data_IF_992344739033
#
_entry.id   IF_992344739033
#
_cell.length_a   1.000
_cell.length_b   1.000
_cell.length_c   1.000
_cell.angle_alpha   90.00
_cell.angle_beta   90.00
_cell.angle_gamma   90.00
#
_symmetry.space_group_name_H-M   'P 1'
#
loop_
_entity.id
_entity.type
_entity.pdbx_description
1 polymer ?
#
# COMPACT_ATOMS: atom_id res chain seq x y z
N UNK A 1 27.08 59.78 -25.21
CA UNK A 1 28.05 59.25 -26.13
C UNK A 1 28.04 57.88 -26.47
N UNK A 2 27.22 57.55 -27.58
CA UNK A 2 28.18 56.73 -28.64
C UNK A 2 29.16 55.49 -28.53
N UNK A 3 28.75 54.71 -28.83
CA UNK A 3 28.49 53.83 -29.96
C UNK A 3 27.76 52.94 -29.92
N UNK A 4 27.13 52.30 -30.86
CA UNK A 4 26.14 51.02 -31.31
C UNK A 4 27.60 50.42 -31.94
N UNK A 5 27.39 49.18 -32.37
CA UNK A 5 27.88 48.14 -33.32
C UNK A 5 27.25 47.00 -33.20
N UNK A 6 26.32 46.34 -33.67
CA UNK A 6 25.64 44.87 -35.08
C UNK A 6 26.03 45.55 -36.29
N UNK A 7 25.99 44.44 -37.14
CA UNK A 7 25.75 42.79 -36.92
C UNK A 7 26.60 42.02 -38.44
N UNK A 8 26.65 40.63 -38.44
CA UNK A 8 26.44 40.04 -39.59
C UNK A 8 26.16 38.72 -39.90
N UNK A 9 24.64 38.75 -40.56
CA UNK A 9 24.53 37.10 -40.97
C UNK A 9 24.74 37.81 -42.47
N UNK A 10 25.34 36.96 -43.65
CA UNK A 10 24.19 35.70 -43.91
C UNK A 10 25.56 34.66 -44.93
N UNK A 11 25.13 33.74 -45.44
CA UNK A 11 23.88 32.81 -46.42
C UNK A 11 24.46 31.65 -46.74
N UNK A 12 23.42 31.29 -47.86
CA UNK A 12 22.64 29.84 -48.19
C UNK A 12 23.47 29.57 -49.30
N UNK A 13 23.40 28.29 -49.77
CA UNK A 13 23.03 27.78 -50.64
C UNK A 13 23.73 26.19 -50.98
N UNK A 14 22.89 24.80 -50.90
CA UNK A 14 22.46 24.61 -52.15
C UNK A 14 23.26 23.73 -52.84
N UNK A 15 23.23 22.96 -53.09
CA UNK A 15 22.48 21.14 -53.99
C UNK A 15 22.89 19.89 -53.63
N UNK A 16 21.59 19.43 -54.18
CA UNK A 16 21.25 17.96 -54.95
C UNK A 16 22.91 17.28 -55.69
N UNK A 17 22.49 15.79 -55.22
CA UNK A 17 22.13 14.75 -56.55
C UNK A 17 22.13 13.60 -55.99
N UNK A 18 21.15 12.73 -56.18
CA UNK A 18 20.75 11.62 -56.37
C UNK A 18 21.82 10.51 -57.09
N UNK A 19 21.74 9.46 -56.40
CA UNK A 19 22.30 7.99 -57.69
C UNK A 19 21.39 7.08 -57.21
N UNK A 20 20.91 6.01 -58.16
CA UNK A 20 20.32 5.06 -57.61
C UNK A 20 21.34 3.64 -57.77
N UNK A 21 20.80 2.60 -57.56
CA UNK A 21 20.96 1.03 -57.51
C UNK A 21 21.41 -0.04 -56.73
N UNK A 22 20.43 -0.97 -57.26
CA UNK A 22 20.86 -2.45 -57.17
C UNK A 22 20.34 -3.29 -55.58
N UNK A 23 19.88 -3.91 -55.84
CA UNK A 23 19.28 -5.06 -55.44
C UNK A 23 20.11 -6.40 -55.45
N UNK A 24 20.02 -7.46 -54.58
CA UNK A 24 19.83 -9.20 -54.48
C UNK A 24 18.94 -9.74 -53.45
N UNK A 25 18.13 -10.37 -53.30
CA UNK A 25 17.43 -11.87 -52.89
C UNK A 25 19.08 -12.76 -52.19
N UNK A 26 18.43 -12.45 -51.33
CA UNK A 26 18.74 -14.35 -50.38
C UNK A 26 17.89 -14.36 -49.98
N UNK A 27 16.82 -15.60 -50.47
CA UNK A 27 16.07 -16.27 -49.22
C UNK A 27 16.96 -17.34 -48.41
N UNK A 28 16.66 -17.49 -47.40
CA UNK A 28 16.79 -18.98 -46.81
C UNK A 28 16.28 -19.34 -45.18
N UNK A 29 14.75 -19.93 -45.27
CA UNK A 29 14.90 -21.50 -44.64
C UNK A 29 14.97 -21.26 -43.03
N UNK A 30 13.83 -21.24 -42.17
CA UNK A 30 13.39 -21.47 -40.42
C UNK A 30 13.86 -23.10 -40.71
N UNK A 31 14.24 -23.58 -39.11
CA UNK A 31 13.61 -24.41 -39.20
C UNK A 31 12.84 -24.23 -37.46
N UNK A 32 11.84 -24.98 -37.61
CA UNK A 32 11.23 -24.97 -36.64
C UNK A 32 11.46 -26.04 -35.38
N UNK A 33 11.19 -25.26 -34.27
CA UNK A 33 11.10 -26.15 -33.06
C UNK A 33 10.31 -25.82 -31.68
N UNK A 34 9.92 -27.24 -31.76
CA UNK A 34 8.33 -27.12 -30.89
C UNK A 34 9.39 -27.39 -29.90
N UNK A 35 8.70 -26.44 -28.91
CA UNK A 35 9.11 -26.47 -27.29
C UNK A 35 7.81 -26.58 -26.36
N UNK A 36 6.69 -27.07 -26.11
CA UNK A 36 5.90 -27.14 -24.94
C UNK A 36 5.18 -25.98 -24.08
N UNK A 37 4.31 -25.69 -24.49
CA UNK A 37 3.52 -24.50 -23.45
C UNK A 37 2.80 -25.31 -22.75
N UNK A 38 3.10 -26.01 -21.36
CA UNK A 38 2.33 -26.67 -20.40
C UNK A 38 3.19 -26.29 -19.30
N UNK A 39 2.48 -25.18 -18.40
CA UNK A 39 2.91 -24.94 -17.28
C UNK A 39 1.93 -23.66 -15.97
N UNK A 40 1.54 -23.01 -17.12
CA UNK A 40 1.10 -21.68 -17.09
C UNK A 40 -0.29 -21.91 -15.82
N UNK A 41 -1.22 -23.35 -16.16
CA UNK A 41 -2.14 -23.46 -15.57
C UNK A 41 -2.31 -23.92 -14.12
N UNK A 42 -1.25 -24.18 -13.71
CA UNK A 42 -1.52 -24.77 -11.91
C UNK A 42 -0.99 -23.91 -10.95
N UNK A 43 -0.59 -22.95 -11.69
CA UNK A 43 0.04 -21.77 -10.26
C UNK A 43 -1.31 -20.64 -10.20
N UNK A 44 -1.80 -20.67 -10.96
CA UNK A 44 -3.34 -19.89 -11.06
C UNK A 44 -4.46 -20.74 -10.01
N UNK A 45 -4.35 -22.01 -9.92
CA UNK A 45 -4.92 -23.08 -9.52
C UNK A 45 -4.77 -22.91 -7.94
N UNK A 46 -3.41 -23.13 -7.51
CA UNK A 46 -3.17 -23.14 -6.26
C UNK A 46 -2.85 -21.93 -5.68
N UNK A 47 -3.00 -20.40 -6.22
CA UNK A 47 -3.14 -19.41 -5.64
C UNK A 47 -4.58 -19.40 -4.80
N UNK A 48 -5.67 -19.47 -5.75
CA UNK A 48 -7.11 -20.05 -5.64
C UNK A 48 -7.54 -20.97 -4.83
N UNK A 49 -6.81 -21.78 -4.78
CA UNK A 49 -6.88 -22.93 -3.50
C UNK A 49 -6.37 -22.23 -1.99
N UNK A 50 -5.33 -21.62 -2.62
CA UNK A 50 -4.68 -21.10 -1.08
C UNK A 50 -5.74 -19.72 -0.53
N UNK A 51 -5.93 -19.22 -1.03
CA UNK A 51 -6.91 -18.23 -1.33
C UNK A 51 -7.95 -18.44 -0.15
N UNK A 52 -8.69 -19.06 -0.95
CA UNK A 52 -9.96 -20.10 -0.30
C UNK A 52 -9.69 -20.96 1.47
N UNK A 53 -8.34 -21.72 1.73
CA UNK A 53 -7.82 -21.85 2.64
C UNK A 53 -7.90 -21.09 3.54
N UNK A 54 -7.70 -19.46 3.21
CA UNK A 54 -7.39 -18.73 4.49
C UNK A 54 -8.75 -17.84 4.54
N UNK A 55 -9.55 -17.68 4.00
CA UNK A 55 -10.77 -17.20 3.83
C UNK A 55 -11.94 -18.20 4.32
N UNK A 56 -11.91 -19.85 4.63
CA UNK A 56 -12.38 -20.61 5.32
C UNK A 56 -12.49 -20.62 6.86
N UNK A 57 -12.00 -19.97 7.50
CA UNK A 57 -11.54 -19.93 9.14
C UNK A 57 -12.57 -19.10 9.71
N UNK A 58 -13.87 -20.20 10.02
CA UNK A 58 -14.54 -20.29 10.59
C UNK A 58 -15.73 -21.24 10.16
N UNK A 59 -15.51 -21.99 11.73
CA UNK A 59 -16.16 -23.08 12.24
C UNK A 59 -17.73 -24.08 11.58
N UNK A 60 -17.55 -24.95 11.63
CA UNK A 60 -18.75 -25.92 12.01
C UNK A 60 -19.79 -26.06 11.46
N UNK A 61 -19.75 -27.10 10.65
CA UNK A 61 -20.93 -28.33 10.91
C UNK A 61 -22.53 -28.13 10.54
N UNK A 62 -22.45 -29.14 9.87
CA UNK A 62 -24.29 -30.09 9.94
C UNK A 62 -24.48 -30.30 8.82
N UNK A 63 -24.24 -31.48 7.91
CA UNK A 63 -25.47 -32.66 7.43
C UNK A 63 -26.89 -31.85 7.03
N UNK A 64 -27.04 -32.56 5.64
CA UNK A 64 -27.73 -33.41 5.21
C UNK A 64 -28.78 -32.90 3.91
N UNK A 65 -28.48 -33.44 2.54
CA UNK A 65 -29.37 -34.31 1.90
C UNK A 65 -30.42 -33.35 1.75
N UNK A 66 -30.85 -33.66 0.58
CA UNK A 66 -31.90 -33.85 -0.53
C UNK A 66 -33.12 -32.73 -1.03
N UNK A 67 -32.86 -33.43 -2.62
CA UNK A 67 -33.90 -33.57 -3.39
C UNK A 67 -34.38 -31.99 -4.14
N UNK A 68 -34.67 -31.72 -4.98
CA UNK A 68 -35.46 -31.66 -6.57
C UNK A 68 -36.16 -30.73 -6.77
N UNK A 69 -36.18 -30.16 -7.39
CA UNK A 69 -36.81 -29.50 -9.20
C UNK A 69 -38.11 -29.19 -8.61
N UNK A 70 -38.57 -28.29 -9.26
CA UNK A 70 -39.79 -27.55 -9.77
C UNK A 70 -39.85 -25.96 -10.15
N UNK A 71 -39.59 -25.87 -11.58
CA UNK A 71 -40.54 -24.53 -12.35
C UNK A 71 -41.72 -24.05 -11.49
N UNK A 72 -42.02 -22.88 -11.45
CA UNK A 72 -43.16 -22.03 -12.11
C UNK A 72 -42.48 -20.38 -11.56
N UNK A 73 -43.10 -19.84 -12.73
CA UNK A 73 -43.63 -18.10 -12.91
C UNK A 73 -44.63 -18.01 -12.39
N UNK A 74 -44.58 -16.58 -11.76
CA UNK A 74 -45.39 -15.71 -12.29
C UNK A 74 -45.26 -14.07 -11.47
N UNK A 75 -45.99 -13.16 -12.22
CA UNK A 75 -45.52 -11.98 -11.91
C UNK A 75 -46.70 -11.30 -10.92
N UNK A 76 -46.06 -9.92 -10.49
CA UNK A 76 -46.97 -9.43 -9.98
C UNK A 76 -46.53 -8.34 -8.61
N UNK A 77 -45.97 -7.05 -9.32
CA UNK A 77 -46.06 -5.56 -8.76
C UNK A 77 -47.11 -5.60 -7.27
N UNK A 78 -46.42 -4.59 -6.42
CA UNK A 78 -46.86 -3.67 -5.43
C UNK A 78 -46.49 -4.06 -4.08
N UNK A 79 -46.15 -2.64 -3.57
CA UNK A 79 -45.97 -3.01 -2.15
C UNK A 79 -47.24 -2.62 -1.11
N UNK A 80 -46.91 -3.17 0.26
CA UNK A 80 -47.65 -2.57 1.26
C UNK A 80 -46.79 -1.77 2.40
N UNK A 81 -47.85 -0.87 2.82
CA UNK A 81 -47.67 -0.27 4.17
C UNK A 81 -46.77 -0.58 4.84
N UNK A 82 -46.34 0.59 5.86
CA UNK A 82 -46.12 0.93 6.97
C UNK A 82 -46.80 -0.12 8.23
N UNK A 83 -46.53 -0.88 8.90
CA UNK A 83 -46.92 -1.09 10.32
C UNK A 83 -46.10 -0.77 11.57
N UNK A 84 -46.28 -0.16 12.68
CA UNK A 84 -45.65 0.12 13.76
C UNK A 84 -44.95 -1.09 15.14
N UNK A 85 -43.89 -0.76 15.31
CA UNK A 85 -43.93 -0.95 16.66
C UNK A 85 -43.75 -1.96 17.18
N UNK A 86 -42.72 -2.85 17.77
CA UNK A 86 -42.46 -3.82 18.92
C UNK A 86 -40.91 -3.61 19.32
N UNK A 87 -40.93 -2.97 20.68
CA UNK A 87 -39.62 -3.05 21.36
C UNK A 87 -39.51 -4.97 22.33
N UNK A 88 -38.21 -5.39 22.20
CA UNK A 88 -37.99 -6.70 22.43
C UNK A 88 -36.64 -6.35 23.38
N UNK A 89 -36.56 -5.91 24.61
CA UNK A 89 -35.67 -6.19 25.58
C UNK A 89 -34.84 -7.81 25.55
N UNK A 90 -33.27 -7.79 25.42
CA UNK A 90 -33.31 -9.20 24.89
C UNK A 90 -32.42 -9.53 27.04
N UNK A 91 -33.65 -10.28 27.27
CA UNK A 91 -33.53 -11.75 28.48
C UNK A 91 -32.17 -11.55 28.13
N UNK A 92 -31.20 -12.00 29.52
CA UNK A 92 -30.14 -12.81 30.43
C UNK A 92 -29.29 -14.42 29.86
N UNK A 93 -28.31 -13.86 28.88
CA UNK A 93 -27.92 -15.66 28.97
C UNK A 93 -27.46 -15.90 30.07
N UNK A 94 -27.66 -17.50 30.19
CA UNK A 94 -27.14 -18.10 31.28
C UNK A 94 -25.51 -17.89 31.65
N UNK A 95 -25.21 -18.32 32.62
CA UNK A 95 -23.77 -18.32 33.03
C UNK A 95 -22.50 -19.71 32.58
N UNK A 96 -22.10 -19.32 31.81
CA UNK A 96 -21.13 -20.39 31.68
C UNK A 96 -20.01 -20.84 32.39
N UNK A 97 -19.81 -22.14 32.83
CA UNK A 97 -18.61 -22.46 34.13
C UNK A 97 -17.13 -22.43 33.61
N UNK A 98 -16.63 -21.97 34.15
CA UNK A 98 -15.18 -21.19 34.63
C UNK A 98 -14.45 -22.43 34.79
N UNK A 99 -13.55 -22.99 33.69
CA UNK A 99 -12.70 -23.96 33.36
C UNK A 99 -11.29 -23.65 34.34
N UNK A 100 -11.08 -24.53 35.39
CA UNK A 100 -10.04 -24.68 36.16
C UNK A 100 -8.63 -24.54 35.53
N UNK A 101 -7.56 -23.37 35.61
CA UNK A 101 -6.61 -23.48 34.90
C UNK A 101 -5.56 -24.63 36.06
N UNK A 102 -4.69 -25.49 35.29
CA UNK A 102 -3.38 -26.03 36.28
C UNK A 102 -3.10 -25.47 36.54
N UNK A 103 -2.57 -26.09 38.08
CA UNK A 103 -1.29 -25.16 38.71
C UNK A 103 0.29 -25.38 38.00
N UNK A 104 0.53 -23.43 38.79
CA UNK A 104 2.28 -23.26 37.73
C UNK A 104 3.29 -23.77 38.91
N UNK A 105 4.27 -24.39 38.29
CA UNK A 105 5.53 -24.74 38.48
C UNK A 105 5.94 -23.54 39.23
N UNK A 106 7.24 -24.20 40.43
CA UNK A 106 7.54 -23.11 41.27
C UNK A 106 8.48 -22.40 40.28
N UNK A 107 8.74 -21.32 40.36
CA UNK A 107 9.77 -20.18 40.33
C UNK A 107 10.83 -20.58 40.96
N UNK A 108 12.12 -20.51 39.49
CA UNK A 108 13.34 -20.30 40.18
C UNK A 108 13.93 -19.07 40.72
N UNK A 109 14.64 -19.37 41.77
CA UNK A 109 15.06 -17.99 42.70
C UNK A 109 15.64 -16.77 41.83
N UNK A 110 15.63 -15.79 42.04
CA UNK A 110 15.81 -14.41 41.42
C UNK A 110 16.87 -14.06 42.03
N UNK A 111 18.21 -13.82 41.34
CA UNK A 111 19.41 -13.04 41.78
C UNK A 111 19.07 -11.96 42.12
N UNK A 112 19.48 -11.51 43.31
CA UNK A 112 19.25 -9.57 43.30
C UNK A 112 20.13 -9.44 42.68
N UNK A 113 19.92 -8.14 42.00
CA UNK A 113 20.18 -7.41 41.09
C UNK A 113 20.90 -6.13 42.15
N UNK A 114 21.81 -5.76 42.24
CA UNK A 114 22.63 -4.97 42.85
C UNK A 114 22.03 -3.33 42.15
N UNK A 115 20.99 -2.65 42.59
CA UNK A 115 20.74 -1.06 41.92
C UNK A 115 21.88 -0.08 41.85
N UNK A 116 22.33 -0.36 40.27
CA UNK A 116 23.12 0.44 39.59
C UNK A 116 22.72 2.33 39.57
N UNK A 117 23.13 3.01 40.03
CA UNK A 117 23.00 4.49 40.15
C UNK A 117 22.77 4.58 38.84
N UNK A 118 21.50 4.66 38.10
CA UNK A 118 20.43 5.38 36.95
C UNK A 118 21.10 7.11 37.36
N UNK A 119 22.30 7.73 36.24
CA UNK A 119 22.52 8.72 36.40
C UNK A 119 21.12 9.35 34.88
N UNK A 120 20.62 9.89 35.66
CA UNK A 120 19.69 10.82 34.92
C UNK A 120 20.54 11.67 33.99
N UNK A 121 20.71 10.81 32.91
CA UNK A 121 21.30 11.99 31.62
C UNK A 121 20.32 13.11 31.81
N UNK A 122 19.99 14.14 31.72
CA UNK A 122 19.52 15.57 31.27
C UNK A 122 19.66 15.56 29.72
N UNK A 123 18.59 15.37 29.16
CA UNK A 123 18.81 15.30 27.62
C UNK A 123 19.07 16.88 27.45
N UNK A 124 19.77 17.38 26.91
CA UNK A 124 19.66 18.77 26.82
C UNK A 124 19.12 18.85 25.33
N UNK A 125 18.03 19.26 25.65
CA UNK A 125 17.41 20.07 24.20
C UNK A 125 17.99 20.80 23.56
N UNK A 126 18.18 20.24 22.33
CA UNK A 126 18.79 21.22 21.28
C UNK A 126 17.74 21.91 20.77
N UNK A 127 18.41 23.50 20.90
CA UNK A 127 17.10 24.14 21.09
C UNK A 127 16.40 24.02 19.67
N UNK A 128 14.84 24.04 19.39
CA UNK A 128 14.49 23.68 18.48
C UNK A 128 14.32 22.65 17.85
N UNK A 129 14.09 21.25 18.97
CA UNK A 129 13.89 19.82 18.75
C UNK A 129 12.61 19.69 19.49
N UNK A 130 11.35 19.58 18.12
CA UNK A 130 10.00 19.08 18.99
C UNK A 130 9.79 17.56 19.66
N UNK A 131 9.35 17.68 20.40
CA UNK A 131 9.73 16.16 21.60
C UNK A 131 7.73 15.54 20.50
N UNK A 132 8.43 13.58 20.61
CA UNK A 132 7.38 13.07 19.80
C UNK A 132 5.72 13.47 20.70
N UNK A 133 5.88 13.57 22.24
CA UNK A 133 4.64 13.83 22.44
C UNK A 133 4.25 15.20 21.91
N UNK A 134 5.18 16.27 21.52
CA UNK A 134 4.42 17.31 21.43
C UNK A 134 3.61 17.23 19.58
N UNK A 135 4.62 16.42 19.04
CA UNK A 135 4.15 15.93 17.16
C UNK A 135 2.67 15.21 17.71
N UNK A 136 2.67 14.21 18.72
CA UNK A 136 1.15 13.57 18.57
C UNK A 136 0.20 14.93 18.98
N UNK A 137 0.41 15.57 19.83
CA UNK A 137 -0.74 16.58 20.12
C UNK A 137 -0.65 17.39 19.42
N UNK A 138 0.12 18.04 18.84
CA UNK A 138 -0.25 19.12 17.96
C UNK A 138 -0.53 18.37 16.25
N UNK A 139 -0.61 17.03 15.90
CA UNK A 139 -0.37 16.52 14.54
C UNK A 139 -2.70 16.57 14.99
N UNK A 140 -2.81 15.78 16.46
CA UNK A 140 -4.47 15.99 16.68
C UNK A 140 -5.10 17.16 16.83
N UNK A 141 -4.98 18.05 17.10
CA UNK A 141 -4.69 19.04 16.91
C UNK A 141 -5.59 19.83 15.35
N UNK A 142 -3.99 19.71 14.69
CA UNK A 142 -4.13 19.51 12.96
C UNK A 142 -5.31 19.37 12.28
N UNK A 143 -5.16 17.71 12.59
CA UNK A 143 -6.22 17.13 12.30
C UNK A 143 -7.79 17.56 12.07
N UNK A 144 -7.85 18.13 13.91
CA UNK A 144 -9.22 18.02 13.96
C UNK A 144 -9.44 19.60 13.33
N UNK A 145 -8.91 20.60 13.68
CA UNK A 145 -9.06 21.86 12.67
C UNK A 145 -9.14 21.53 11.21
N UNK A 146 -8.79 20.71 10.72
CA UNK A 146 -8.92 20.75 8.76
C UNK A 146 -10.19 20.18 8.75
N UNK A 147 -10.63 19.12 9.73
CA UNK A 147 -11.46 18.32 9.56
C UNK A 147 -13.13 19.12 10.04
N UNK A 148 -12.39 20.18 11.12
CA UNK A 148 -13.85 20.92 11.03
C UNK A 148 -14.33 22.02 10.09
N UNK A 149 -14.05 21.50 8.89
CA UNK A 149 -14.02 22.19 7.89
C UNK A 149 -15.15 21.57 7.14
N UNK A 150 -16.40 22.15 6.60
CA UNK A 150 -17.39 21.08 6.30
C UNK A 150 -17.37 20.94 4.76
N UNK A 151 -16.68 21.70 4.21
CA UNK A 151 -16.34 20.99 2.11
C UNK A 151 -15.22 19.95 2.23
N UNK A 152 -14.56 19.59 3.60
CA UNK A 152 -13.76 17.96 3.48
C UNK A 152 -14.95 17.49 4.33
N UNK A 153 -15.93 17.28 4.20
CA UNK A 153 -16.95 16.03 5.23
C UNK A 153 -16.17 14.94 4.47
N UNK A 154 -16.41 14.91 2.81
CA UNK A 154 -16.82 13.90 2.36
C UNK A 154 -15.20 13.27 1.88
N UNK A 155 -13.79 13.68 2.63
CA UNK A 155 -12.58 13.76 2.66
C UNK A 155 -12.49 12.16 3.88
N UNK A 156 -13.44 12.36 5.17
CA UNK A 156 -12.95 11.87 6.13
C UNK A 156 -13.39 10.32 5.90
N UNK A 157 -13.68 9.52 4.54
CA UNK A 157 -13.86 8.00 4.57
C UNK A 157 -12.95 7.24 3.66
N UNK A 158 -12.74 6.57 4.43
CA UNK A 158 -11.68 5.24 4.14
C UNK A 158 -13.03 3.81 3.82
N UNK A 159 -12.65 2.90 3.42
CA UNK A 159 -13.36 1.82 3.36
C UNK A 159 -12.63 1.12 2.96
N UNK A 160 -12.49 -0.48 3.97
CA UNK A 160 -12.36 -1.59 3.74
C UNK A 160 -12.37 -2.29 2.24
N UNK A 161 -10.89 -2.51 1.85
CA UNK A 161 -11.00 -2.83 0.29
C UNK A 161 -10.52 -4.72 0.16
N UNK A 162 -11.22 -5.66 -0.73
CA UNK A 162 -10.98 -6.78 -0.47
C UNK A 162 -10.99 -6.99 -1.77
N UNK A 163 -10.92 -8.73 -2.55
CA UNK A 163 -11.16 -8.99 -3.68
C UNK A 163 -12.75 -8.64 -4.04
N UNK A 164 -13.57 -8.66 -3.42
CA UNK A 164 -14.75 -8.17 -3.70
C UNK A 164 -15.03 -6.74 -4.50
N UNK A 165 -14.40 -6.23 -3.55
CA UNK A 165 -14.38 -4.12 -3.93
C UNK A 165 -13.13 -3.92 -4.60
N UNK A 166 -12.40 -4.68 -5.07
CA UNK A 166 -11.24 -4.84 -5.97
C UNK A 166 -10.89 -5.75 -6.76
N UNK A 167 -11.85 -5.57 -7.92
CA UNK A 167 -11.91 -7.02 -8.40
C UNK A 167 -10.88 -7.19 -9.53
N UNK A 168 -10.33 -8.41 -10.37
CA UNK A 168 -9.31 -8.26 -11.02
C UNK A 168 -9.65 -7.71 -12.30
N UNK A 169 -8.40 -6.82 -12.61
CA UNK A 169 -8.84 -5.18 -13.91
C UNK A 169 -8.99 -6.32 -14.78
N UNK A 170 -9.70 -5.69 -15.60
CA UNK A 170 -10.51 -6.16 -17.54
C UNK A 170 -9.44 -4.95 -18.83
N UNK A 171 -8.43 -5.42 -19.01
CA UNK A 171 -7.77 -4.32 -20.25
C UNK A 171 -8.78 -3.81 -21.16
N UNK A 172 -10.13 -4.48 -21.12
CA UNK A 172 -11.17 -3.74 -22.14
C UNK A 172 -12.47 -3.12 -21.27
N UNK A 173 -11.83 -3.09 -20.22
CA UNK A 173 -12.43 -1.73 -19.27
C UNK A 173 -12.32 -0.24 -19.98
N UNK A 174 -13.35 0.64 -20.36
CA UNK A 174 -13.29 2.25 -20.35
C UNK A 174 -11.96 2.54 -19.34
N UNK A 175 -11.88 2.46 -18.05
CA UNK A 175 -11.33 2.68 -17.24
C UNK A 175 -9.58 2.47 -17.79
N UNK A 176 -9.30 1.26 -18.34
CA UNK A 176 -8.09 1.11 -18.89
C UNK A 176 -7.14 2.17 -19.47
N UNK A 177 -6.38 2.77 -18.97
CA UNK A 177 -5.44 4.17 -19.63
C UNK A 177 -4.45 3.65 -20.63
N UNK A 178 -3.66 2.43 -20.85
CA UNK A 178 -3.40 2.09 -21.85
C UNK A 178 -1.79 2.50 -21.64
N UNK A 179 -1.14 2.87 -20.51
CA UNK A 179 -0.31 3.78 -20.18
C UNK A 179 1.33 2.80 -20.71
N UNK A 180 2.11 3.35 -21.23
CA UNK A 180 3.71 2.85 -20.48
C UNK A 180 4.43 3.44 -19.68
N UNK A 181 4.48 1.94 -18.66
CA UNK A 181 4.76 2.26 -16.95
C UNK A 181 6.81 1.72 -16.87
N UNK A 182 7.20 2.55 -16.47
CA UNK A 182 8.63 2.10 -16.37
C UNK A 182 8.37 2.55 -14.51
N UNK A 183 8.80 1.36 -13.99
CA UNK A 183 9.22 1.24 -12.37
C UNK A 183 10.61 2.10 -12.00
N UNK A 184 9.98 2.56 -11.03
CA UNK A 184 11.77 3.25 -10.38
C UNK A 184 11.74 3.42 -9.20
N UNK A 185 13.14 2.88 -8.51
CA UNK A 185 13.26 2.69 -7.08
C UNK A 185 14.18 3.82 -6.67
N UNK A 186 13.63 4.75 -5.56
CA UNK A 186 14.17 5.65 -4.97
C UNK A 186 14.44 5.44 -3.30
N UNK A 187 15.95 6.04 -3.15
CA UNK A 187 15.98 6.27 -1.82
C UNK A 187 15.53 7.31 -0.93
N UNK A 188 14.63 7.10 -0.11
CA UNK A 188 13.49 8.72 0.28
C UNK A 188 12.27 8.03 1.08
N UNK A 189 11.38 8.92 1.84
CA UNK A 189 10.38 9.15 2.63
C UNK A 189 9.33 8.77 1.36
N UNK A 190 8.50 7.77 1.69
CA UNK A 190 7.14 7.88 1.25
C UNK A 190 6.58 9.03 0.68
N UNK A 191 6.15 9.99 1.59
CA UNK A 191 5.18 11.16 1.27
C UNK A 191 6.50 12.38 0.57
N UNK A 192 7.36 12.64 1.13
CA UNK A 192 7.93 13.62 0.58
C UNK A 192 8.39 12.81 -1.53
N UNK A 193 8.08 11.76 -1.14
CA UNK A 193 8.53 11.31 -2.93
C UNK A 193 7.04 11.53 -3.20
N UNK A 194 5.86 11.09 -2.80
CA UNK A 194 4.49 11.40 -3.63
C UNK A 194 4.45 12.52 -3.66
N UNK A 195 4.53 13.63 -2.94
CA UNK A 195 4.36 15.53 -2.89
C UNK A 195 5.36 15.41 -4.08
N UNK A 196 6.28 14.97 -4.53
CA UNK A 196 7.68 15.63 -5.79
C UNK A 196 7.12 14.93 -6.79
N UNK A 197 6.30 14.16 -6.68
CA UNK A 197 5.58 13.28 -7.70
C UNK A 197 4.33 13.87 -8.43
N UNK A 198 3.16 14.12 -7.18
CA UNK A 198 2.67 15.17 -7.67
C UNK A 198 2.36 16.55 -8.13
N UNK A 199 3.70 17.50 -7.79
CA UNK A 199 4.32 18.38 -8.14
C UNK A 199 4.43 18.31 -10.18
N UNK A 200 5.55 17.35 -10.05
CA UNK A 200 5.67 17.49 -11.21
C UNK A 200 4.89 16.69 -12.62
N UNK A 201 4.11 16.50 -11.85
CA UNK A 201 2.84 15.52 -13.22
C UNK A 201 1.81 17.00 -13.37
N UNK A 202 1.40 16.61 -14.60
CA UNK A 202 0.69 17.78 -15.74
C UNK A 202 -0.71 17.84 -14.71
N UNK A 203 -1.33 19.31 -14.88
CA UNK A 203 -2.39 19.51 -13.80
C UNK A 203 -3.67 18.83 -14.44
N UNK A 204 -3.43 18.39 -15.56
CA UNK A 204 -4.48 17.47 -15.92
C UNK A 204 -5.02 16.53 -15.29
N UNK A 205 -4.17 15.65 -14.77
CA UNK A 205 -4.73 13.91 -13.60
C UNK A 205 -5.13 14.77 -12.38
N UNK A 206 -6.35 14.36 -12.73
CA UNK A 206 -7.26 14.78 -11.60
C UNK A 206 -7.29 14.08 -9.98
N UNK A 207 -6.49 12.61 -10.14
CA UNK A 207 -5.99 12.06 -9.01
C UNK A 207 -4.78 12.17 -8.18
N UNK A 208 -5.51 12.10 -6.78
CA UNK A 208 -3.70 12.17 -6.21
C UNK A 208 -2.39 11.11 -6.55
N UNK A 209 -1.69 11.06 -6.24
CA UNK A 209 -0.62 10.00 -6.29
C UNK A 209 -1.08 9.35 -4.99
N UNK A 210 -1.18 7.92 -5.17
CA UNK A 210 -1.50 6.67 -4.03
C UNK A 210 -0.30 6.49 -3.43
N UNK A 211 -0.41 5.95 -2.44
CA UNK A 211 1.26 5.73 -1.98
C UNK A 211 0.45 4.16 -0.83
N UNK A 212 1.52 3.45 -0.47
CA UNK A 212 1.24 2.14 0.45
C UNK A 212 2.24 2.93 1.89
N UNK A 213 1.02 2.36 2.98
CA UNK A 213 1.26 2.68 4.01
C UNK A 213 1.41 0.70 4.50
N UNK A 214 2.92 0.56 5.34
CA UNK A 214 2.97 -0.79 6.00
C UNK A 214 2.32 -0.79 6.96
N UNK A 215 0.63 -0.93 7.12
CA UNK A 215 -0.29 -0.80 8.06
C UNK A 215 0.16 -1.92 9.67
N UNK A 216 -0.32 -1.54 10.61
CA UNK A 216 -0.35 -2.55 11.56
C UNK A 216 -1.80 -3.28 11.47
N UNK A 217 -1.95 -4.37 11.23
CA UNK A 217 -3.43 -5.37 11.03
C UNK A 217 -4.44 -5.09 12.66
N UNK A 218 -3.69 -4.82 13.68
CA UNK A 218 -4.54 -4.50 14.91
C UNK A 218 -5.12 -3.28 15.69
N UNK A 219 -3.59 -2.09 15.42
CA UNK A 219 -3.66 -0.96 15.96
C UNK A 219 -3.65 -0.02 15.09
N UNK A 220 -4.92 0.88 14.61
CA UNK A 220 -5.12 1.92 13.49
C UNK A 220 -3.67 2.92 13.82
N UNK A 221 -2.83 2.92 13.08
CA UNK A 221 -2.05 3.49 13.13
C UNK A 221 -0.58 3.05 13.73
N UNK A 222 -0.42 1.87 13.83
CA UNK A 222 0.60 1.02 14.36
C UNK A 222 0.86 1.61 16.10
N UNK A 223 1.81 2.06 16.41
CA UNK A 223 2.70 2.16 17.54
C UNK A 223 2.94 4.09 17.79
N UNK A 224 2.04 4.92 16.70
CA UNK A 224 1.87 5.97 16.55
C UNK A 224 1.93 7.25 18.09
N UNK A 225 0.88 6.72 18.73
CA UNK A 225 0.58 6.96 20.17
C UNK A 225 1.57 7.03 21.01
N UNK A 226 2.99 6.03 21.03
CA UNK A 226 3.96 5.74 21.61
C UNK A 226 5.11 6.55 21.00
N UNK A 227 5.21 6.96 20.35
CA UNK A 227 6.33 7.44 19.44
C UNK A 227 7.28 6.76 18.46
N UNK A 228 6.52 5.43 18.21
CA UNK A 228 6.99 4.74 17.57
C UNK A 228 7.17 5.80 16.18
N UNK A 229 8.59 5.10 15.06
CA UNK A 229 9.05 5.68 14.14
C UNK A 229 9.20 4.67 12.95
N UNK A 230 8.05 3.53 12.68
CA UNK A 230 8.38 2.60 11.79
C UNK A 230 7.55 3.88 10.53
N UNK A 231 7.09 3.41 9.10
CA UNK A 231 6.73 3.95 8.05
C UNK A 231 5.43 4.34 8.01
N UNK A 232 4.60 3.81 8.97
CA UNK A 232 3.54 4.17 9.42
C UNK A 232 2.78 4.81 10.24
N UNK A 233 3.67 5.04 11.42
CA UNK A 233 3.63 5.94 12.55
C UNK A 233 4.21 7.32 11.32
N UNK A 234 5.04 7.02 11.01
CA UNK A 234 5.91 8.41 10.31
C UNK A 234 4.54 9.21 8.83
N UNK A 235 3.55 8.67 8.61
CA UNK A 235 2.44 8.77 7.66
C UNK A 235 1.33 9.25 8.84
N UNK A 236 1.21 9.20 9.68
CA UNK A 236 0.27 9.50 11.02
C UNK A 236 0.76 10.56 11.56
N UNK A 237 2.35 10.58 11.38
CA UNK A 237 2.32 12.00 12.50
C UNK A 237 2.34 13.44 11.38
N UNK A 238 2.13 13.22 9.95
CA UNK A 238 2.27 14.16 8.95
C UNK A 238 0.96 14.53 8.32
N UNK A 239 -0.28 13.65 8.77
CA UNK A 239 -1.27 13.86 7.68
C UNK A 239 -2.64 13.69 8.57
N UNK A 240 -3.82 13.76 8.13
CA UNK A 240 -4.97 13.53 8.57
C UNK A 240 -5.16 11.64 8.37
N UNK A 241 -4.40 11.22 8.18
CA UNK A 241 -4.21 9.50 7.73
C UNK A 241 -5.00 8.70 9.11
N UNK A 242 -4.45 9.22 9.86
CA UNK A 242 -5.16 8.66 11.41
C UNK A 242 -6.70 8.53 11.45
N UNK A 243 -7.11 9.74 10.94
CA UNK A 243 -8.91 9.83 10.69
C UNK A 243 -9.52 8.74 10.30
N UNK A 244 -8.79 8.22 9.26
CA UNK A 244 -9.21 7.47 8.06
C UNK A 244 -9.23 6.03 8.67
N UNK A 245 -8.27 5.81 9.82
CA UNK A 245 -7.83 4.56 10.63
C UNK A 245 -8.76 4.55 11.27
N UNK A 246 -10.04 4.36 10.97
CA UNK A 246 -11.39 3.85 12.07
C UNK A 246 -11.35 2.53 12.93
N UNK A 247 -11.00 2.44 14.33
CA UNK A 247 -11.40 1.42 14.73
C UNK A 247 -12.03 0.08 14.17
N UNK A 248 -13.34 0.09 13.62
CA UNK A 248 -14.36 -0.65 13.13
C UNK A 248 -13.97 -1.55 12.06
N UNK A 249 -12.53 -1.51 11.42
CA UNK A 249 -11.82 -1.75 10.51
C UNK A 249 -11.22 -2.90 10.98
N UNK A 250 -10.72 -2.83 12.44
CA UNK A 250 -9.61 -3.65 12.80
C UNK A 250 -10.12 -4.89 13.68
N UNK A 251 -9.85 -6.01 14.28
CA UNK A 251 -7.90 -6.62 12.97
C UNK A 251 -8.82 -6.40 11.05
N UNK A 252 -7.32 -6.25 10.44
CA UNK A 252 -7.88 -6.02 9.22
C UNK A 252 -7.26 -8.00 8.66
N UNK A 253 -7.92 -8.55 7.97
CA UNK A 253 -7.46 -10.10 7.46
C UNK A 253 -6.61 -9.83 6.54
N UNK A 254 -5.77 -11.15 6.50
CA UNK A 254 -4.80 -11.83 5.59
C UNK A 254 -5.05 -10.74 4.48
N UNK A 255 -6.14 -10.50 3.56
CA UNK A 255 -6.28 -10.41 2.43
C UNK A 255 -7.68 -8.88 2.22
N UNK A 256 -7.47 -8.29 3.50
CA UNK A 256 -7.74 -6.93 3.51
C UNK A 256 -7.13 -5.66 3.31
N UNK A 257 -7.20 -4.44 2.45
CA UNK A 257 -6.26 -3.28 3.03
C UNK A 257 -7.21 -2.28 3.08
N UNK A 258 -7.05 -1.02 4.25
CA UNK A 258 -7.96 0.00 3.99
C UNK A 258 -7.74 0.87 3.16
N UNK A 259 -8.40 1.42 1.90
CA UNK A 259 -7.97 2.71 0.97
C UNK A 259 -8.62 3.83 2.14
N UNK A 260 -8.02 4.55 1.97
CA UNK A 260 -8.15 6.00 2.47
C UNK A 260 -7.82 7.48 1.41
N UNK A 261 -9.22 7.82 1.08
CA UNK A 261 -8.92 9.00 -0.21
C UNK A 261 -8.53 10.06 0.49
N UNK A 262 -7.80 10.68 -0.35
CA UNK A 262 -7.57 12.44 -0.03
C UNK A 262 -7.20 12.70 1.39
N UNK A 263 -5.85 12.12 2.26
CA UNK A 263 -5.95 12.52 3.29
C UNK A 263 -4.31 13.97 3.08
N UNK A 264 -4.95 14.72 3.70
CA UNK A 264 -4.11 15.96 3.49
C UNK A 264 -2.46 16.04 4.23
N UNK A 265 -1.24 15.98 3.31
CA UNK A 265 0.15 16.09 4.13
C UNK A 265 0.17 17.28 4.82
N UNK A 266 0.02 17.60 5.78
CA UNK A 266 0.46 18.88 6.52
C UNK A 266 1.79 19.24 7.45
N UNK A 267 2.52 18.25 7.17
CA UNK A 267 4.13 18.30 7.96
C UNK A 267 5.12 17.69 7.09
N UNK A 268 6.20 18.15 7.08
CA UNK A 268 7.40 17.72 6.38
C UNK A 268 7.58 16.42 7.72
N UNK A 269 8.73 15.73 6.99
CA UNK A 269 9.47 14.57 7.50
C UNK A 269 10.20 14.76 8.27
N UNK A 270 10.74 14.10 9.37
CA UNK A 270 11.08 13.75 10.51
C UNK A 270 12.84 14.31 10.31
N UNK A 271 13.37 14.23 9.36
CA UNK A 271 14.18 14.79 8.58
C UNK A 271 14.07 16.47 8.87
N UNK A 272 13.46 16.86 8.71
CA UNK A 272 12.53 18.46 8.82
C UNK A 272 11.78 18.74 10.51
N UNK A 273 12.27 17.91 11.04
CA UNK A 273 11.95 17.74 12.71
C UNK A 273 10.37 18.38 12.73
N UNK A 274 9.67 17.59 11.72
CA UNK A 274 7.39 17.20 11.29
C UNK A 274 7.32 18.76 11.30
N UNK A 275 8.16 19.73 11.04
CA UNK A 275 7.84 20.88 11.02
C UNK A 275 6.58 21.42 10.42
N UNK A 276 5.79 22.01 9.97
CA UNK A 276 4.47 22.50 9.24
C UNK A 276 4.82 22.84 8.00
N UNK A 277 3.95 22.34 7.03
CA UNK A 277 3.80 22.94 5.43
C UNK A 277 3.43 24.18 5.29
N UNK A 278 2.84 24.65 5.78
CA UNK A 278 1.76 25.81 5.82
C UNK A 278 1.40 26.30 7.10
N UNK A 279 0.75 27.89 7.05
CA UNK A 279 0.45 28.33 8.45
C UNK A 279 -0.80 27.64 8.79
N UNK A 280 -0.79 28.08 10.32
CA UNK A 280 -1.85 26.92 10.95
C UNK A 280 -3.47 27.22 10.36
N UNK A 281 -3.67 28.45 9.85
CA UNK A 281 -4.95 28.75 8.76
C UNK A 281 -5.25 27.91 7.51
N UNK A 282 -4.17 27.82 6.88
CA UNK A 282 -4.27 27.46 6.04
C UNK A 282 -3.77 25.58 5.64
N UNK A 283 -3.87 25.03 6.81
CA UNK A 283 -3.21 23.46 6.91
C UNK A 283 -4.29 22.54 5.96
N UNK A 284 -5.61 23.36 6.01
CA UNK A 284 -6.14 22.60 5.17
C UNK A 284 -5.97 22.61 3.10
N UNK A 285 -5.63 23.68 2.88
CA UNK A 285 -4.81 23.68 1.69
C UNK A 285 -3.39 23.42 1.27
N UNK A 286 -3.35 22.35 2.43
CA UNK A 286 -1.91 21.44 2.24
C UNK A 286 -2.44 20.36 0.95
N UNK A 287 -0.75 19.78 0.34
CA UNK A 287 -1.56 18.59 -0.59
C UNK A 287 -2.15 17.73 -0.22
N UNK A 288 -2.90 16.66 -1.34
CA UNK A 288 -3.52 15.70 -0.74
C UNK A 288 -2.93 14.43 -1.12
N UNK A 289 -2.61 13.33 -0.74
CA UNK A 289 -2.38 12.16 -1.14
C UNK A 289 -3.30 11.03 -1.19
N UNK A 290 -4.24 9.80 -1.21
CA UNK A 290 -4.28 8.44 -1.52
C UNK A 290 -3.62 7.85 -0.46
N UNK A 291 -4.37 6.64 0.36
CA UNK A 291 -3.15 5.83 0.87
C UNK A 291 -4.17 4.92 1.18
N UNK A 292 -3.43 3.72 0.40
CA UNK A 292 -3.69 1.88 0.82
C UNK A 292 -2.82 1.52 2.09
N UNK A 293 -3.65 1.05 3.35
CA UNK A 293 -3.47 0.45 4.53
C UNK A 293 -3.23 -0.77 4.18
N UNK A 294 -1.93 -1.24 4.35
CA UNK A 294 -2.42 -2.85 3.75
C UNK A 294 -0.71 -3.51 5.00
N UNK A 295 -1.02 -4.29 5.47
CA UNK A 295 -0.65 -5.13 6.89
C UNK A 295 0.19 -6.15 6.13
N UNK A 296 1.27 -6.37 5.97
CA UNK A 296 2.10 -7.62 6.07
C UNK A 296 2.11 -8.58 7.54
N UNK A 297 2.17 -9.87 7.30
CA UNK A 297 2.30 -10.84 8.92
C UNK A 297 3.72 -10.46 9.34
N UNK A 298 3.54 -10.97 10.16
CA UNK A 298 4.57 -9.84 11.06
C UNK A 298 5.37 -11.39 11.39
N UNK A 299 6.68 -11.32 11.35
CA UNK A 299 7.78 -12.02 11.40
C UNK A 299 7.38 -13.29 10.96
N UNK A 300 7.41 -13.92 9.79
CA UNK A 300 7.30 -15.29 9.31
C UNK A 300 8.41 -16.03 9.52
N UNK A 301 8.10 -17.22 9.44
CA UNK A 301 9.46 -18.18 10.04
C UNK A 301 10.25 -18.12 8.74
N UNK A 302 11.46 -18.10 8.90
CA UNK A 302 12.53 -17.35 7.60
C UNK A 302 13.51 -19.03 7.63
N UNK A 303 13.88 -19.10 6.97
CA UNK A 303 15.17 -20.40 6.56
C UNK A 303 16.25 -19.72 7.81
N UNK A 304 17.28 -20.94 7.67
CA UNK A 304 18.28 -20.87 9.04
C UNK A 304 19.03 -19.72 8.49
N UNK A 305 19.48 -18.91 7.09
CA UNK A 305 20.26 -18.42 6.58
C UNK A 305 19.71 -16.64 6.20
N UNK A 306 17.65 -16.77 6.65
CA UNK A 306 16.80 -15.96 6.66
C UNK A 306 16.78 -15.42 5.27
N UNK A 307 17.15 -16.48 4.36
CA UNK A 307 17.50 -15.29 3.09
C UNK A 307 15.93 -15.83 1.93
N UNK A 308 14.88 -16.40 2.13
CA UNK A 308 13.43 -17.29 2.10
C UNK A 308 12.51 -17.82 3.46
N UNK A 309 11.58 -17.82 2.99
CA UNK A 309 10.18 -18.52 4.33
C UNK A 309 10.56 -19.99 4.28
N UNK A 310 10.11 -20.53 5.56
CA UNK A 310 10.06 -21.46 5.83
C UNK A 310 8.46 -22.44 5.25
N UNK A 311 7.87 -21.12 4.71
CA UNK A 311 6.35 -21.70 4.35
C UNK A 311 6.26 -20.59 3.58
N UNK A 312 6.10 -21.84 2.31
CA UNK A 312 6.23 -20.96 1.14
C UNK A 312 4.28 -20.37 0.67
N UNK A 313 3.53 -20.83 1.91
CA UNK A 313 2.48 -19.92 1.93
C UNK A 313 2.23 -18.15 2.29
N UNK A 314 3.62 -18.07 2.60
CA UNK A 314 3.99 -16.69 3.22
C UNK A 314 4.18 -15.75 2.00
N UNK A 315 5.10 -16.35 0.92
CA UNK A 315 5.12 -16.36 -0.10
C UNK A 315 4.16 -15.95 -1.17
N UNK A 316 3.11 -16.47 -1.14
CA UNK A 316 1.75 -16.66 -2.23
C UNK A 316 0.84 -15.51 -0.85
N UNK A 317 0.77 -15.47 0.06
CA UNK A 317 -0.17 -14.44 0.34
C UNK A 317 0.59 -13.24 0.34
N UNK A 318 2.14 -12.72 0.12
CA UNK A 318 2.99 -11.74 -0.25
C UNK A 318 2.10 -11.29 -1.26
N UNK A 319 2.21 -12.07 -2.42
CA UNK A 319 1.51 -12.06 -3.80
C UNK A 319 0.31 -11.49 -3.78
N UNK A 320 -0.26 -12.09 -3.18
CA UNK A 320 -1.51 -11.79 -2.99
C UNK A 320 -2.57 -10.85 -2.67
N UNK A 321 -1.50 -10.04 -1.44
CA UNK A 321 -1.45 -9.21 -0.74
C UNK A 321 -1.14 -8.01 -1.79
N UNK A 322 -0.19 -8.24 -2.65
CA UNK A 322 0.88 -7.01 -3.75
C UNK A 322 -0.68 -6.72 -4.69
N UNK A 323 -1.05 -8.18 -5.22
CA UNK A 323 -2.56 -8.18 -6.18
C UNK A 323 -3.42 -6.93 -5.62
N UNK A 324 -3.66 -7.03 -4.45
CA UNK A 324 -5.14 -6.56 -4.15
C UNK A 324 -4.11 -4.82 -3.89
N UNK A 325 -3.40 -4.40 -3.68
CA UNK A 325 -2.55 -3.48 -3.49
C UNK A 325 -3.18 -2.45 -4.88
N UNK A 326 -2.49 -3.10 -5.97
CA UNK A 326 -2.43 -2.97 -7.64
C UNK A 326 -4.05 -2.97 -7.68
N UNK A 327 -4.97 -3.92 -7.56
CA UNK A 327 -6.41 -3.87 -7.55
C UNK A 327 -7.18 -2.35 -7.16
N UNK A 328 -6.92 -2.43 -5.74
CA UNK A 328 -7.33 -1.28 -5.37
C UNK A 328 -7.14 0.00 -5.51
N UNK A 329 -5.66 0.11 -6.08
CA UNK A 329 -4.95 1.71 -6.57
C UNK A 329 -5.43 1.59 -8.08
N UNK A 330 -5.84 1.09 -8.60
CA UNK A 330 -6.76 0.87 -10.23
C UNK A 330 -8.23 1.11 -10.34
N UNK A 331 -8.57 0.59 -9.43
CA UNK A 331 -10.39 0.56 -9.49
C UNK A 331 -10.64 1.87 -8.86
N UNK A 332 -9.40 2.29 -8.21
CA UNK A 332 -10.05 4.15 -7.69
C UNK A 332 -9.45 5.00 -8.26
N UNK A 333 -9.28 4.82 -10.23
CA UNK A 333 -8.60 5.39 -11.08
C UNK A 333 -7.30 6.18 -10.42
N UNK A 334 -6.57 5.57 -9.92
CA UNK A 334 -4.97 5.75 -9.26
C UNK A 334 -4.27 5.03 -10.65
N UNK A 335 -3.17 6.25 -11.07
CA UNK A 335 -2.56 5.92 -12.38
C UNK A 335 -0.99 5.97 -11.96
N UNK A 336 -1.05 6.75 -11.03
CA UNK A 336 0.82 7.34 -9.57
C UNK A 336 0.70 6.34 -8.31
N UNK A 337 1.82 5.67 -8.38
CA UNK A 337 1.81 5.13 -7.42
C UNK A 337 3.19 5.32 -6.71
N UNK A 338 3.26 5.46 -5.17
CA UNK A 338 4.82 5.22 -4.48
C UNK A 338 4.35 4.03 -3.47
N UNK A 339 4.57 3.38 -3.82
CA UNK A 339 5.05 1.61 -3.18
C UNK A 339 6.07 1.77 -2.45
N UNK A 340 6.67 0.71 -1.88
CA UNK A 340 7.93 0.56 -1.17
C UNK A 340 8.06 -0.96 -0.48
N UNK A 341 8.72 -1.50 0.27
CA UNK A 341 9.29 -2.46 0.77
C UNK A 341 9.07 -3.20 2.01
N UNK A 342 7.79 -3.34 1.18
CA UNK A 342 6.41 -4.32 2.74
C UNK A 342 7.05 -5.17 3.70
N UNK A 343 6.48 -4.90 4.51
CA UNK A 343 7.49 -5.83 5.73
C UNK A 343 8.67 -6.22 5.77
N UNK A 344 9.63 -5.71 5.18
CA UNK A 344 10.96 -5.63 5.12
C UNK A 344 11.85 -5.10 6.60
N UNK A 345 10.86 -4.25 7.23
CA UNK A 345 11.80 -3.60 8.43
C UNK A 345 11.19 -4.32 9.46
N UNK A 346 10.52 -3.62 10.50
CA UNK A 346 10.30 -4.17 11.85
C UNK A 346 9.39 -5.43 11.64
N UNK A 347 8.72 -6.25 10.85
CA UNK A 347 8.09 -7.30 10.51
C UNK A 347 8.95 -8.30 9.96
N UNK A 348 10.04 -8.56 9.43
CA UNK A 348 11.65 -8.99 9.06
C UNK A 348 11.25 -10.04 7.86
N UNK A 349 10.85 -9.06 7.02
CA UNK A 349 10.53 -10.21 5.61
C UNK A 349 11.91 -10.09 5.14
N UNK A 350 12.16 -11.17 4.51
CA UNK A 350 13.82 -11.25 3.24
C UNK A 350 13.43 -10.06 2.32
N UNK A 351 14.15 -9.10 1.67
CA UNK A 351 13.73 -7.70 1.30
C UNK A 351 14.38 -8.56 -0.23
N UNK A 352 14.86 -9.43 -0.82
CA UNK A 352 14.88 -9.96 -2.06
C UNK A 352 14.06 -11.12 -2.03
N UNK A 353 13.47 -11.70 -1.49
CA UNK A 353 12.03 -11.99 -1.44
C UNK A 353 10.93 -11.18 -1.84
N UNK A 354 10.41 -10.36 -0.95
CA UNK A 354 9.64 -9.24 -1.12
C UNK A 354 10.10 -8.57 -2.65
N UNK A 355 10.76 -8.18 -2.40
CA UNK A 355 11.35 -7.68 -4.25
C UNK A 355 11.10 -8.43 -5.60
N UNK A 356 11.14 -9.44 -5.56
CA UNK A 356 10.89 -10.49 -6.28
C UNK A 356 9.12 -10.86 -6.28
N UNK A 357 9.15 -10.54 -5.14
CA UNK A 357 7.20 -10.80 -5.12
C UNK A 357 6.79 -9.66 -6.02
N UNK A 358 7.37 -8.60 -5.53
CA UNK A 358 6.85 -7.02 -6.78
C UNK A 358 6.92 -7.31 -7.97
N UNK A 359 8.70 -7.93 -8.28
CA UNK A 359 8.85 -8.51 -9.93
C UNK A 359 7.65 -9.23 -10.21
N UNK A 360 7.31 -10.26 -9.85
CA UNK A 360 6.26 -11.09 -10.34
C UNK A 360 4.79 -10.58 -10.29
N UNK A 361 4.59 -9.60 -9.37
CA UNK A 361 3.25 -9.41 -9.51
C UNK A 361 3.25 -8.47 -10.42
N UNK A 362 4.20 -7.41 -10.71
CA UNK A 362 4.30 -6.41 -12.15
C UNK A 362 4.36 -6.68 -13.14
N UNK A 363 4.90 -8.05 -13.42
CA UNK A 363 5.22 -8.60 -14.92
C UNK A 363 3.82 -9.38 -15.26
N UNK A 364 2.85 -9.38 -14.19
CA UNK A 364 1.47 -10.03 -14.65
C UNK A 364 0.86 -9.47 -15.60
N UNK A 365 -0.05 -9.96 -16.91
CA UNK A 365 -0.58 -9.58 -17.72
C UNK A 365 -1.37 -8.83 -17.63
N UNK A 366 -2.77 -9.08 -16.12
CA UNK A 366 -3.70 -7.90 -15.27
C UNK A 366 -3.14 -6.44 -15.44
N UNK A 367 -1.88 -6.11 -14.81
CA UNK A 367 -1.53 -4.75 -14.15
C UNK A 367 -0.85 -3.92 -15.62
N UNK A 368 -0.70 -5.12 -16.44
CA UNK A 368 -0.32 -4.12 -17.80
C UNK A 368 -0.78 -2.66 -18.40
N UNK A 369 -0.17 -1.65 -18.37
CA UNK A 369 -0.79 -0.96 -19.12
C UNK A 369 -2.07 0.33 -17.68
N UNK A 370 -1.96 0.10 -16.87
CA UNK A 370 -2.76 0.42 -15.64
C UNK A 370 -2.39 1.82 -14.63
N UNK A 371 -1.10 1.70 -15.20
CA UNK A 371 -0.37 2.85 -14.31
C UNK A 371 0.45 3.71 -15.38
N UNK A 372 0.53 4.71 -14.98
CA UNK A 372 1.78 5.81 -16.01
C UNK A 372 2.58 5.67 -15.05
N UNK A 373 2.88 5.88 -13.70
CA UNK A 373 4.20 5.71 -12.69
C UNK A 373 4.06 4.75 -11.49
N UNK A 374 5.27 3.94 -11.34
CA UNK A 374 5.23 3.47 -10.14
C UNK A 374 6.74 3.30 -9.52
N UNK A 375 6.66 3.79 -8.47
CA UNK A 375 7.96 4.66 -7.88
C UNK A 375 8.04 3.48 -6.24
N UNK A 376 9.26 3.07 -6.17
CA UNK A 376 9.26 2.32 -5.04
C UNK A 376 10.48 3.31 -3.98
N UNK A 377 9.44 3.79 -2.90
CA UNK A 377 10.24 4.63 -1.84
C UNK A 377 11.19 4.17 -1.14
N UNK A 378 11.89 3.46 -0.97
CA UNK A 378 12.31 2.57 0.09
C UNK A 378 13.68 3.43 1.10
N UNK A 379 13.43 2.86 1.90
CA UNK A 379 14.87 3.53 3.32
C UNK A 379 14.53 2.48 3.88
N UNK A 380 16.43 2.65 3.71
CA UNK A 380 17.50 1.53 4.92
C UNK A 380 17.40 2.18 6.36
N UNK A 381 17.22 0.76 7.24
CA UNK A 381 18.05 0.97 8.62
C UNK A 381 19.38 1.18 8.86
N UNK A 382 20.23 1.40 9.94
CA UNK A 382 21.54 0.78 9.80
C UNK A 382 21.81 -0.85 9.63
N UNK A 383 22.83 -1.25 9.01
CA UNK A 383 22.91 -2.10 8.43
C UNK A 383 22.15 -2.93 7.28
N UNK A 384 20.70 -2.04 7.27
CA UNK A 384 19.83 -2.97 5.99
C UNK A 384 20.87 -2.42 4.41
N UNK A 385 20.46 -3.48 3.66
CA UNK A 385 20.44 -2.95 1.98
C UNK A 385 19.05 -3.05 0.94
N UNK A 386 18.20 -2.32 1.72
CA UNK A 386 16.97 -2.85 1.20
C UNK A 386 16.83 -2.18 0.08
N UNK A 387 17.23 -0.90 -0.12
CA UNK A 387 17.40 -0.23 -1.54
C UNK A 387 18.30 -0.51 -2.66
N UNK A 388 19.50 -1.06 -2.01
CA UNK A 388 20.21 -1.81 -3.88
C UNK A 388 19.51 -2.92 -4.24
N UNK A 389 18.83 -3.84 -3.11
CA UNK A 389 18.14 -5.22 -3.73
C UNK A 389 17.10 -4.55 -4.62
N UNK A 390 16.12 -3.59 -4.11
CA UNK A 390 15.02 -3.35 -4.63
C UNK A 390 15.61 -2.62 -6.11
N UNK A 391 16.46 -1.69 -6.42
CA UNK A 391 16.83 -1.07 -7.58
C UNK A 391 17.65 -2.38 -8.16
N UNK A 392 17.94 -3.45 -7.88
CA UNK A 392 18.50 -4.68 -8.90
C UNK A 392 17.47 -4.93 -9.40
N UNK A 393 16.49 -5.45 -8.48
CA UNK A 393 15.53 -6.26 -9.17
C UNK A 393 14.23 -5.82 -9.54
N UNK A 394 14.11 -4.07 -9.40
CA UNK A 394 12.77 -3.86 -10.06
C UNK A 394 13.00 -1.82 -10.87
N UNK A 395 14.16 -1.54 -10.50
CA UNK A 395 14.91 -0.34 -11.37
C UNK A 395 14.39 -0.13 -12.64
N UNK A 396 13.91 0.48 -13.33
CA UNK A 396 13.79 -0.06 -14.91
C UNK A 396 12.98 -0.78 -15.34
N UNK A 397 12.30 -1.44 -14.97
CA UNK A 397 11.33 -2.40 -15.03
C UNK A 397 10.18 -1.66 -16.16
N UNK A 398 10.18 -2.53 -17.10
CA UNK A 398 8.75 -1.86 -18.26
C UNK A 398 7.98 -3.08 -18.00
N UNK A 399 6.62 -2.30 -18.09
CA UNK A 399 5.29 -3.05 -17.97
C UNK A 399 3.74 -2.97 -18.77
#
# INVERSE_FOLDING_TARGET
MLNRKKPAQPDTSRSTQSTESTGSQYANQSPASSRNSQSSSGLTGLIDTIVQKFSSGSSNDIIMSGLDDKSESSDLSKPPDTVAGFSLVPESLPDVPKKKHPAQKPALAKKKRIPGKKGKGKGVNKPGYISMQQVITTTKQATMEILSRTELEGTRFGYMASKWTSPVLDPNSVEYPNADTVVKVVAGDTYDYALEMQNAGSTTDHMPVCVLSFANAYKPGGGWLNGARAQEEQLCYRSTLIDTLQPRFYAMTDLECLYSPNVIVFRKSIDNNYSFMSGDKELHLNPTVSVISMAARSRPKLTADQSTYVEVEHRYLMIAKMQLILRTAANNNHRRLVLGALGCGAFGHPTQEVADCWHNVLMKKEFRGWFEQIHFAVKDAPKENNVEIFKKTLDGLKI
#
